data_IF_203094668076
#
_entry.id   IF_203094668076
#
_cell.length_a   1.000
_cell.length_b   1.000
_cell.length_c   1.000
_cell.angle_alpha   90.00
_cell.angle_beta   90.00
_cell.angle_gamma   90.00
#
_symmetry.space_group_name_H-M   'P 1'
#
loop_
_entity.id
_entity.type
_entity.pdbx_description
1 polymer ?
#
# COMPACT_ATOMS: atom_id res chain seq x y z
N UNK A 1 -27.54 -0.55 -1.53
CA UNK A 1 -27.62 -2.14 -2.01
C UNK A 1 -27.56 -1.71 -3.71
N UNK A 2 -26.43 -0.65 -3.83
CA UNK A 2 -25.56 -0.23 -5.22
C UNK A 2 -24.25 -1.75 -5.15
N UNK A 3 -23.76 -1.49 -4.38
CA UNK A 3 -22.87 -2.37 -4.57
C UNK A 3 -22.39 -3.14 -3.62
N UNK A 4 -21.97 -4.11 -3.58
CA UNK A 4 -21.70 -5.02 -2.61
C UNK A 4 -20.08 -5.17 -1.46
N UNK A 5 -19.01 -4.76 -2.22
CA UNK A 5 -17.90 -4.31 -2.06
C UNK A 5 -17.27 -3.15 -2.28
N UNK A 6 -16.29 -2.49 -1.84
CA UNK A 6 -15.85 -1.64 -1.79
C UNK A 6 -14.33 -1.58 -1.66
N UNK A 7 -13.26 -1.61 -2.48
CA UNK A 7 -11.84 -1.15 -2.05
C UNK A 7 -11.55 0.48 -2.07
N UNK A 8 -10.87 1.22 -0.91
CA UNK A 8 -10.45 2.72 -0.87
C UNK A 8 -9.14 2.63 -0.15
N UNK A 9 -8.29 2.94 1.04
CA UNK A 9 -7.41 2.92 1.31
C UNK A 9 -6.66 1.74 2.55
N UNK A 10 -7.15 1.93 3.60
CA UNK A 10 -6.44 1.70 5.12
C UNK A 10 -7.59 2.08 6.19
N UNK A 11 -7.34 1.22 7.18
CA UNK A 11 -8.46 1.73 8.44
C UNK A 11 -8.33 2.99 8.91
N UNK A 12 -7.64 3.71 8.91
CA UNK A 12 -7.55 4.96 9.21
C UNK A 12 -8.62 6.07 8.40
N UNK A 13 -8.26 6.20 6.95
CA UNK A 13 -9.82 6.51 6.45
C UNK A 13 -10.64 6.18 6.16
N UNK A 14 -10.65 4.55 6.14
CA UNK A 14 -12.13 3.75 6.39
C UNK A 14 -13.10 4.13 7.09
N UNK A 15 -12.67 4.38 8.76
CA UNK A 15 -13.29 4.55 9.44
C UNK A 15 -13.97 6.26 9.82
N UNK A 16 -12.86 7.14 9.21
CA UNK A 16 -12.90 8.52 9.47
C UNK A 16 -14.32 8.95 8.22
N UNK A 17 -14.32 7.75 7.22
CA UNK A 17 -15.39 7.71 5.65
C UNK A 17 -16.72 7.28 6.70
N UNK A 18 -16.74 6.34 7.79
CA UNK A 18 -17.62 5.76 8.37
C UNK A 18 -18.17 4.76 7.64
N UNK A 19 -17.43 3.64 6.88
CA UNK A 19 -17.38 2.57 5.86
C UNK A 19 -17.94 1.16 7.15
N UNK A 20 -17.79 1.37 8.51
CA UNK A 20 -17.94 0.73 9.55
C UNK A 20 -19.76 0.63 9.44
N UNK A 21 -20.19 1.71 9.86
CA UNK A 21 -21.28 1.95 10.00
C UNK A 21 -22.31 1.51 8.89
N UNK A 22 -22.09 0.78 7.32
CA UNK A 22 -22.82 -0.09 6.67
C UNK A 22 -21.86 -1.35 5.90
N UNK A 23 -20.86 -1.52 6.24
CA UNK A 23 -20.13 -2.58 6.03
C UNK A 23 -19.08 -3.04 7.56
N UNK A 24 -19.60 -4.39 7.48
CA UNK A 24 -19.19 -5.10 8.57
C UNK A 24 -18.05 -6.25 8.56
N UNK A 25 -17.65 -6.55 7.47
CA UNK A 25 -17.05 -7.50 6.77
C UNK A 25 -15.44 -6.50 6.57
N UNK A 26 -13.88 -6.89 6.74
CA UNK A 26 -13.05 -6.54 5.96
C UNK A 26 -11.87 -7.10 6.22
N UNK A 27 -11.02 -6.44 5.10
CA UNK A 27 -9.67 -7.61 4.50
C UNK A 27 -9.05 -6.19 4.62
N UNK A 28 -7.62 -6.28 4.35
CA UNK A 28 -6.16 -5.70 4.84
C UNK A 28 -6.01 -5.84 3.44
N UNK A 29 -5.64 -6.67 2.59
CA UNK A 29 -5.09 -6.83 1.34
C UNK A 29 -5.49 -5.89 0.37
N UNK A 30 -5.10 -4.64 -0.33
CA UNK A 30 -5.09 -4.34 -1.96
C UNK A 30 -4.19 -5.18 -2.33
N UNK A 31 -4.74 -5.89 -2.92
CA UNK A 31 -3.62 -6.76 -4.03
C UNK A 31 -3.20 -6.06 -5.15
N UNK A 32 -3.98 -5.22 -5.73
CA UNK A 32 -3.99 -4.37 -7.43
C UNK A 32 -2.56 -3.51 -6.25
N UNK A 33 -2.51 -2.97 -5.80
CA UNK A 33 -2.05 -1.63 -4.98
C UNK A 33 -1.75 -1.60 -3.61
N UNK A 34 -0.58 -2.58 -3.20
CA UNK A 34 -0.28 -2.80 -2.27
C UNK A 34 0.99 -1.43 -1.50
N UNK A 35 0.94 -0.59 -2.04
CA UNK A 35 1.66 0.81 -2.40
C UNK A 35 1.82 1.75 -3.40
N UNK A 36 1.60 3.10 -2.39
CA UNK A 36 0.94 4.28 -2.85
C UNK A 36 2.19 5.55 -3.20
N UNK A 37 2.95 5.55 -4.16
CA UNK A 37 3.71 6.52 -4.08
C UNK A 37 2.89 8.06 -3.84
N UNK A 38 3.45 9.02 -3.01
CA UNK A 38 3.39 9.87 -3.13
C UNK A 38 4.07 11.17 -3.74
N UNK A 39 3.57 11.89 -4.98
CA UNK A 39 4.12 12.51 -5.69
C UNK A 39 3.91 13.81 -5.37
N UNK A 40 5.10 14.61 -5.21
CA UNK A 40 5.22 16.05 -5.11
C UNK A 40 4.92 16.98 -6.23
N UNK A 41 3.87 17.42 -6.70
CA UNK A 41 3.54 18.52 -7.73
C UNK A 41 3.70 19.63 -7.31
N UNK A 42 4.93 20.11 -8.28
CA UNK A 42 4.95 21.51 -8.33
C UNK A 42 5.02 22.64 -10.00
N UNK A 43 4.10 23.41 -9.67
CA UNK A 43 3.98 24.36 -10.68
C UNK A 43 5.26 24.81 -11.52
N UNK A 44 5.43 24.25 -12.58
CA UNK A 44 6.59 24.49 -13.70
C UNK A 44 7.25 26.04 -13.67
N UNK A 45 6.63 26.58 -13.90
CA UNK A 45 7.22 27.90 -13.20
C UNK A 45 6.98 28.46 -12.39
N UNK A 46 6.91 27.88 -11.00
CA UNK A 46 7.64 28.46 -9.84
C UNK A 46 8.96 27.52 -9.83
N UNK A 47 8.93 26.08 -9.61
CA UNK A 47 10.09 25.56 -9.29
C UNK A 47 11.02 25.78 -10.72
N UNK A 48 10.90 26.65 -11.84
CA UNK A 48 12.07 27.29 -12.45
C UNK A 48 12.26 28.68 -11.51
N UNK A 49 11.39 29.45 -11.18
CA UNK A 49 11.62 30.55 -10.47
C UNK A 49 12.42 30.29 -8.95
N UNK A 50 12.66 29.15 -8.65
CA UNK A 50 13.18 28.71 -7.09
C UNK A 50 15.04 28.88 -6.90
N UNK A 51 15.47 29.28 -6.36
CA UNK A 51 16.88 29.27 -5.85
C UNK A 51 17.36 27.71 -5.82
N UNK A 52 18.42 27.12 -6.06
CA UNK A 52 19.09 25.97 -6.03
C UNK A 52 18.34 25.70 -4.46
N UNK A 53 19.20 26.36 -3.68
CA UNK A 53 18.82 26.31 -1.79
C UNK A 53 17.59 25.63 -1.90
N UNK A 54 16.30 26.18 -2.23
CA UNK A 54 15.10 26.44 -2.21
C UNK A 54 14.87 25.35 -2.55
N UNK A 55 15.07 24.79 -3.86
CA UNK A 55 14.87 23.53 -4.81
C UNK A 55 15.55 22.34 -3.84
N UNK A 56 16.57 22.10 -3.32
CA UNK A 56 17.16 21.56 -2.23
C UNK A 56 16.38 21.33 -1.02
N UNK A 57 15.52 22.69 -0.80
CA UNK A 57 15.70 22.37 0.61
C UNK A 57 13.99 21.42 0.49
N UNK A 58 13.14 22.07 -0.32
CA UNK A 58 11.92 21.25 -0.98
C UNK A 58 11.71 19.41 -0.98
N UNK A 59 13.23 19.11 -1.92
CA UNK A 59 13.34 18.03 -2.00
C UNK A 59 14.14 17.01 -0.41
N UNK A 60 14.55 18.00 0.56
CA UNK A 60 14.81 17.57 1.65
C UNK A 60 13.66 17.10 2.74
N UNK A 61 12.87 17.98 2.42
CA UNK A 61 11.29 17.98 2.79
C UNK A 61 10.14 17.03 2.49
N UNK A 62 10.39 16.61 1.31
CA UNK A 62 9.71 15.46 0.62
C UNK A 62 10.20 14.13 1.06
N UNK A 63 11.61 13.79 1.34
CA UNK A 63 12.27 13.10 2.05
C UNK A 63 11.95 12.80 2.95
N UNK A 64 11.94 13.70 4.15
CA UNK A 64 11.47 13.59 5.55
C UNK A 64 9.84 13.12 6.08
N UNK A 65 9.38 13.70 5.06
CA UNK A 65 7.83 14.19 4.66
C UNK A 65 8.06 12.35 4.67
N UNK A 66 7.89 11.60 3.56
CA UNK A 66 7.63 10.16 3.52
C UNK A 66 8.10 9.44 4.51
N UNK A 67 8.87 9.44 5.18
CA UNK A 67 9.54 7.98 6.24
C UNK A 67 8.62 9.29 7.62
N UNK A 68 7.91 10.43 7.73
CA UNK A 68 7.37 10.37 8.70
C UNK A 68 6.08 10.45 8.76
N UNK A 69 5.33 10.33 7.71
CA UNK A 69 3.94 9.63 6.84
C UNK A 69 4.10 8.31 7.18
N UNK A 70 4.97 7.58 6.63
CA UNK A 70 5.31 6.45 6.73
C UNK A 70 5.07 5.78 8.67
N UNK A 71 5.66 6.32 9.38
CA UNK A 71 5.45 6.09 10.85
C UNK A 71 4.02 6.46 11.43
N UNK A 72 3.54 7.95 11.07
CA UNK A 72 2.44 8.02 11.30
C UNK A 72 0.90 7.20 11.00
N UNK A 73 1.66 6.73 9.51
CA UNK A 73 0.28 5.56 9.17
C UNK A 73 0.32 4.73 9.77
N UNK A 74 1.71 4.09 10.12
CA UNK A 74 1.72 2.46 11.39
C UNK A 74 0.75 2.78 12.26
N UNK A 75 0.94 3.67 13.15
CA UNK A 75 0.30 4.28 14.32
C UNK A 75 -1.06 4.22 13.90
N UNK A 76 -1.40 5.04 13.42
CA UNK A 76 -3.37 5.38 13.47
C UNK A 76 -3.89 4.45 12.69
N UNK A 77 -3.53 3.62 11.38
CA UNK A 77 -4.07 2.42 11.09
C UNK A 77 -4.12 1.63 12.11
N UNK A 78 -3.36 1.47 13.19
CA UNK A 78 -3.50 0.46 14.02
C UNK A 78 -4.32 0.93 14.95
N UNK A 79 -4.33 2.06 15.56
CA UNK A 79 -5.33 2.42 16.65
C UNK A 79 -6.79 1.97 16.14
N UNK A 80 -7.26 2.59 14.58
CA UNK A 80 -8.42 2.87 13.86
C UNK A 80 -8.77 1.18 13.30
N UNK A 81 -7.71 0.32 13.55
CA UNK A 81 -7.73 -1.30 13.25
C UNK A 81 -8.66 -1.76 14.30
N UNK A 82 -8.00 -1.22 15.38
CA UNK A 82 -8.35 -1.90 16.45
C UNK A 82 -10.07 -1.18 17.51
N UNK A 83 -10.54 0.03 16.72
CA UNK A 83 -11.71 0.96 17.17
C UNK A 83 -12.61 -0.01 15.89
N UNK A 84 -12.19 -0.14 14.92
CA UNK A 84 -12.84 -0.86 13.85
C UNK A 84 -13.62 -2.21 14.15
N UNK A 85 -12.51 -3.17 15.00
CA UNK A 85 -12.67 -4.59 15.48
C UNK A 85 -13.57 -4.77 16.83
N UNK A 86 -13.10 -3.96 17.99
CA UNK A 86 -13.41 -4.02 19.24
C UNK A 86 -14.52 -3.56 19.58
N UNK A 87 -14.78 -2.49 18.73
CA UNK A 87 -15.67 -1.42 19.25
C UNK A 87 -16.76 -0.94 17.45
N UNK A 88 -16.47 -1.11 16.45
CA UNK A 88 -17.64 -0.78 15.40
C UNK A 88 -17.98 -2.07 15.08
N UNK A 89 -17.83 -3.09 15.82
CA UNK A 89 -18.26 -4.70 15.39
C UNK A 89 -17.54 -5.27 14.21
N UNK A 90 -16.97 -4.96 13.67
CA UNK A 90 -16.03 -5.36 12.05
C UNK A 90 -15.13 -6.75 12.59
N UNK A 91 -15.66 -7.16 11.23
CA UNK A 91 -15.43 -8.21 11.13
C UNK A 91 -14.08 -8.66 10.28
N UNK A 92 -12.60 -8.64 10.90
CA UNK A 92 -11.39 -9.14 10.05
C UNK A 92 -11.12 -10.11 9.44
N UNK A 93 -10.70 -11.16 8.08
CA UNK A 93 -11.01 -11.67 7.75
C UNK A 93 -9.26 -11.59 7.51
N UNK A 94 -8.89 -12.69 6.81
CA UNK A 94 -7.90 -13.34 6.11
C UNK A 94 -8.12 -13.33 4.72
N UNK A 95 -7.29 -13.38 3.90
CA UNK A 95 -7.62 -13.46 2.38
C UNK A 95 -7.34 -14.84 1.93
N UNK A 96 -8.24 -16.08 1.11
CA UNK A 96 -8.07 -16.59 1.23
C UNK A 96 -6.57 -17.09 0.03
N UNK A 97 -5.71 -18.15 0.11
CA UNK A 97 -4.23 -18.07 -0.06
C UNK A 97 -4.61 -18.23 -1.76
N UNK A 98 -5.23 -19.37 -2.07
CA UNK A 98 -5.52 -19.30 -3.85
C UNK A 98 -6.25 -18.53 -4.61
N UNK A 99 -6.69 -17.04 -3.80
CA UNK A 99 -7.22 -15.54 -3.95
C UNK A 99 -5.80 -15.10 -4.67
N UNK A 100 -5.18 -15.24 -4.15
CA UNK A 100 -3.33 -14.74 -3.87
C UNK A 100 -2.68 -15.03 -5.35
N UNK A 101 -2.70 -16.54 -5.66
CA UNK A 101 -2.31 -17.09 -6.93
C UNK A 101 -3.21 -16.75 -8.29
N UNK A 102 -4.30 -17.07 -8.13
CA UNK A 102 -5.34 -16.66 -9.14
C UNK A 102 -5.01 -15.07 -9.77
N UNK A 103 -5.27 -14.19 -8.64
CA UNK A 103 -4.56 -12.74 -8.88
C UNK A 103 -3.54 -12.47 -9.94
N UNK A 104 -2.27 -13.17 -8.73
CA UNK A 104 -0.99 -13.29 -10.11
C UNK A 104 -0.91 -13.71 -10.89
N UNK A 105 -1.74 -14.63 -11.75
CA UNK A 105 -2.11 -15.30 -12.71
C UNK A 105 -3.08 -14.24 -13.85
N UNK A 106 -3.60 -13.84 -13.49
CA UNK A 106 -4.58 -12.86 -13.87
C UNK A 106 -3.61 -11.71 -14.47
N UNK A 107 -2.95 -10.92 -13.44
CA UNK A 107 -2.38 -9.90 -13.26
C UNK A 107 -0.97 -10.28 -14.59
N UNK A 108 -0.65 -11.06 -14.30
CA UNK A 108 0.35 -11.37 -15.00
C UNK A 108 0.09 -11.12 -16.63
N UNK A 109 -0.49 -12.77 -17.15
CA UNK A 109 -1.36 -12.76 -18.33
C UNK A 109 -1.86 -11.13 -18.58
N UNK A 110 -2.20 -9.92 -18.08
CA UNK A 110 -2.88 -8.89 -18.48
C UNK A 110 -1.48 -8.43 -18.82
N UNK A 111 -0.83 -7.98 -17.90
CA UNK A 111 1.04 -7.04 -18.11
C UNK A 111 1.72 -7.42 -19.56
N UNK A 112 1.62 -9.05 -19.50
CA UNK A 112 2.17 -9.22 -21.06
C UNK A 112 1.66 -9.21 -22.17
N UNK A 113 0.52 -9.31 -22.19
CA UNK A 113 -0.50 -8.98 -23.46
C UNK A 113 -0.41 -7.14 -23.49
N UNK A 114 0.08 -6.62 -22.55
CA UNK A 114 0.35 -4.93 -22.46
C UNK A 114 1.55 -4.59 -23.09
N UNK A 115 2.54 -5.56 -22.87
CA UNK A 115 3.95 -5.56 -23.30
C UNK A 115 4.05 -6.16 -24.26
N UNK A 116 3.61 -7.15 -24.80
CA UNK A 116 3.55 -7.34 -26.61
C UNK A 116 2.92 -6.29 -27.41
N UNK A 117 2.11 -5.45 -27.24
CA UNK A 117 0.99 -4.13 -27.58
C UNK A 117 1.81 -3.34 -27.50
N UNK A 118 2.39 -2.79 -27.08
CA UNK A 118 3.19 -1.65 -26.41
C UNK A 118 4.96 -1.74 -26.34
N UNK A 119 5.92 -1.09 -27.04
CA UNK A 119 7.20 -1.24 -26.68
C UNK A 119 7.73 -0.35 -25.48
N UNK A 120 7.10 0.73 -25.37
CA UNK A 120 7.41 1.69 -23.86
C UNK A 120 6.96 0.98 -22.83
N UNK A 121 5.63 0.36 -22.94
CA UNK A 121 5.02 -0.55 -21.52
C UNK A 121 6.07 -1.84 -21.37
N UNK A 122 6.47 -2.60 -22.41
CA UNK A 122 7.45 -3.85 -22.37
C UNK A 122 9.06 -3.39 -21.86
N UNK A 123 8.97 -2.15 -22.00
CA UNK A 123 10.62 -1.49 -21.25
C UNK A 123 10.13 -1.29 -20.24
N UNK A 124 9.39 -0.43 -19.49
CA UNK A 124 9.26 -0.60 -18.41
C UNK A 124 8.64 -1.81 -17.39
N UNK A 125 7.49 -2.57 -17.84
CA UNK A 125 7.88 -3.55 -17.21
C UNK A 125 8.76 -4.68 -17.07
N UNK A 126 9.93 -4.78 -18.35
CA UNK A 126 10.61 -5.73 -18.20
C UNK A 126 12.01 -5.20 -16.69
N UNK A 127 11.84 -3.58 -16.75
CA UNK A 127 12.71 -3.38 -15.50
C UNK A 127 12.46 -3.17 -14.16
N UNK A 128 10.79 -3.50 -14.43
CA UNK A 128 10.10 -4.08 -13.06
C UNK A 128 10.25 -4.73 -12.39
N UNK A 129 10.50 -5.90 -13.52
CA UNK A 129 10.40 -7.38 -13.43
C UNK A 129 12.41 -7.71 -12.53
N UNK A 130 12.87 -7.09 -13.78
CA UNK A 130 14.46 -7.45 -12.78
C UNK A 130 14.55 -6.77 -11.50
N UNK A 131 14.02 -5.80 -11.27
CA UNK A 131 14.34 -5.29 -10.02
C UNK A 131 13.52 -6.14 -8.89
N UNK A 132 11.89 -6.75 -9.40
CA UNK A 132 11.53 -7.19 -8.44
C UNK A 132 12.63 -8.82 -8.52
N UNK A 133 13.04 -9.40 -9.29
CA UNK A 133 13.84 -10.78 -9.54
C UNK A 133 14.99 -10.66 -8.04
N UNK A 134 15.40 -9.48 -7.95
CA UNK A 134 16.10 -9.03 -7.08
C UNK A 134 15.79 -8.70 -5.78
N UNK A 135 14.90 -7.69 -5.55
CA UNK A 135 14.37 -7.18 -4.51
C UNK A 135 12.99 -8.33 -3.53
N UNK A 136 12.32 -8.40 -4.06
CA UNK A 136 11.21 -9.23 -3.97
C UNK A 136 11.45 -10.60 -2.78
N UNK A 137 12.77 -11.64 -3.43
CA UNK A 137 12.82 -12.52 -2.58
C UNK A 137 13.45 -12.07 -1.39
N UNK A 138 14.23 -11.36 -1.02
CA UNK A 138 15.06 -10.55 0.15
C UNK A 138 13.81 -9.75 0.96
N UNK A 139 13.13 -8.85 0.72
CA UNK A 139 11.89 -8.16 0.96
C UNK A 139 11.25 -8.95 1.75
N UNK A 140 10.11 -9.94 1.28
CA UNK A 140 8.93 -11.05 1.29
C UNK A 140 9.87 -11.74 2.67
N UNK A 141 11.13 -12.18 2.26
CA UNK A 141 11.46 -13.26 3.81
C UNK A 141 11.95 -12.21 4.87
N UNK A 142 12.29 -10.94 4.93
CA UNK A 142 12.76 -10.02 5.63
C UNK A 142 11.40 -10.01 6.37
N UNK A 143 10.21 -9.35 5.97
CA UNK A 143 8.81 -8.62 6.21
C UNK A 143 8.15 -10.19 6.75
N UNK A 144 8.41 -11.41 6.45
CA UNK A 144 8.00 -12.28 6.93
C UNK A 144 7.55 -12.95 7.76
N UNK A 145 9.38 -12.64 8.59
CA UNK A 145 10.42 -13.05 10.02
C UNK A 145 9.78 -12.02 10.80
N UNK A 146 9.46 -10.58 10.18
CA UNK A 146 9.43 -9.57 11.49
C UNK A 146 7.88 -9.64 11.32
N UNK A 147 6.46 -9.97 10.77
CA UNK A 147 5.14 -10.58 10.81
C UNK A 147 5.60 -11.49 11.91
N UNK A 148 6.29 -12.71 11.73
CA UNK A 148 6.41 -13.95 13.03
C UNK A 148 6.64 -13.58 14.14
N UNK A 149 7.43 -12.38 14.49
CA UNK A 149 8.47 -11.72 15.69
C UNK A 149 7.29 -11.29 16.22
N UNK A 150 6.44 -9.98 15.28
CA UNK A 150 5.09 -9.20 16.05
C UNK A 150 4.38 -9.99 16.37
N UNK A 151 3.84 -11.48 15.90
CA UNK A 151 2.56 -12.04 16.23
C UNK A 151 3.12 -13.07 17.39
N UNK A 152 4.32 -13.06 17.62
CA UNK A 152 4.82 -14.20 18.76
C UNK A 152 4.67 -12.89 19.90
N UNK A 153 5.37 -11.15 19.68
CA UNK A 153 5.01 -10.49 20.56
C UNK A 153 3.89 -10.48 21.04
N UNK A 154 2.37 -10.14 20.30
CA UNK A 154 1.32 -10.08 20.80
C UNK A 154 0.85 -10.85 21.11
N UNK A 155 0.87 -12.33 21.45
CA UNK A 155 0.74 -13.48 22.21
C UNK A 155 1.32 -13.21 23.40
N UNK A 156 2.25 -12.31 23.67
CA UNK A 156 2.66 -12.57 25.33
C UNK A 156 1.76 -10.87 25.79
N UNK A 157 1.52 -10.53 25.45
CA UNK A 157 0.56 -8.87 25.87
C UNK A 157 -0.87 -9.48 25.96
N UNK A 158 -1.49 -10.68 25.61
CA UNK A 158 -2.58 -11.39 26.51
C UNK A 158 -2.05 -12.44 27.69
#
# INVERSE_FOLDING_TARGET
GTIDAAEWCCPKPDSVFGFQKVLKHYYLQGLHQVVVNADLYVNGKVYRSMTDHEKKAMEVAANASLIKSLSYRIYENGKALKFLTEEAGVILHDTPSDYFTEYMAAAKATLLKNAEENAFFKEVYTSMTEFADIAVPFWSGAQMSNAKLGMAHAATLK
#
